data_IF_843158786903
#
_entry.id   IF_843158786903
#
_cell.length_a   1.000
_cell.length_b   1.000
_cell.length_c   1.000
_cell.angle_alpha   90.00
_cell.angle_beta   90.00
_cell.angle_gamma   90.00
#
_symmetry.space_group_name_H-M   'P 1'
#
loop_
_entity.id
_entity.type
_entity.pdbx_description
1 polymer ?
#
# COMPACT_ATOMS: atom_id res chain seq x y z
N UNK A 1 38.47 -9.98 52.48
CA UNK A 1 37.30 -9.42 53.44
C UNK A 1 36.48 -8.56 52.78
N UNK A 2 37.39 -7.56 52.35
CA UNK A 2 36.14 -6.28 51.63
C UNK A 2 35.54 -6.43 50.55
N UNK A 3 36.78 -7.21 49.61
CA UNK A 3 36.44 -7.84 48.30
C UNK A 3 35.33 -8.87 48.18
N UNK A 4 35.35 -9.81 49.23
CA UNK A 4 34.31 -10.89 48.93
C UNK A 4 32.94 -10.14 49.33
N UNK A 5 32.74 -9.35 49.85
CA UNK A 5 31.87 -8.90 50.85
C UNK A 5 31.12 -8.22 49.18
N UNK A 6 31.63 -7.14 48.48
CA UNK A 6 31.36 -6.65 47.15
C UNK A 6 30.95 -7.89 46.46
N UNK A 7 31.38 -8.29 45.99
CA UNK A 7 31.44 -9.66 44.54
C UNK A 7 30.02 -10.44 45.16
N UNK A 8 30.01 -10.73 46.48
CA UNK A 8 28.46 -11.12 46.88
C UNK A 8 27.35 -10.11 46.60
N UNK A 9 27.27 -9.03 47.33
CA UNK A 9 26.56 -8.09 47.37
C UNK A 9 25.71 -7.79 45.27
N UNK A 10 27.26 -7.67 44.68
CA UNK A 10 26.43 -7.68 43.14
C UNK A 10 26.24 -9.19 42.50
N UNK A 11 26.06 -10.06 42.91
CA UNK A 11 25.63 -11.01 42.37
C UNK A 11 24.13 -11.06 43.43
N UNK A 12 24.11 -10.81 44.34
CA UNK A 12 23.05 -10.88 45.00
C UNK A 12 21.89 -10.22 44.50
N UNK A 13 22.46 -8.87 44.28
CA UNK A 13 21.76 -7.70 43.55
C UNK A 13 21.36 -8.09 42.13
N UNK A 14 22.00 -8.68 41.36
CA UNK A 14 21.93 -9.42 40.16
C UNK A 14 20.56 -10.31 40.13
N UNK A 15 20.46 -11.76 40.83
CA UNK A 15 19.55 -11.83 41.30
C UNK A 15 18.48 -11.40 41.37
N UNK A 16 18.52 -10.83 42.59
CA UNK A 16 17.19 -9.88 42.97
C UNK A 16 16.25 -8.92 41.83
N UNK A 17 17.32 -8.78 40.92
CA UNK A 17 16.82 -7.60 39.86
C UNK A 17 16.04 -8.92 38.80
N UNK A 18 17.13 -10.16 38.31
CA UNK A 18 16.44 -11.28 37.12
C UNK A 18 15.17 -11.34 38.33
N UNK A 19 14.74 -11.59 39.69
CA UNK A 19 13.85 -12.39 40.23
C UNK A 19 12.48 -11.29 39.72
N UNK A 20 13.06 -9.75 40.00
CA UNK A 20 11.66 -9.12 39.93
C UNK A 20 11.43 -8.85 38.19
N UNK A 21 12.32 -9.01 37.63
CA UNK A 21 11.96 -8.94 36.03
C UNK A 21 11.29 -9.87 35.78
N UNK A 22 11.41 -11.56 36.01
CA UNK A 22 11.03 -12.88 35.94
C UNK A 22 9.50 -12.77 36.15
N UNK A 23 9.55 -12.15 37.55
CA UNK A 23 7.65 -11.62 38.05
C UNK A 23 6.94 -10.48 37.36
N UNK A 24 7.69 -9.38 36.77
CA UNK A 24 7.11 -8.75 35.40
C UNK A 24 6.31 -9.63 34.41
N UNK A 25 7.38 -10.59 33.88
CA UNK A 25 7.14 -10.93 32.97
C UNK A 25 5.76 -11.98 33.12
N UNK A 26 6.03 -12.74 33.97
CA UNK A 26 4.63 -13.46 34.80
C UNK A 26 3.62 -12.94 34.71
N UNK A 27 3.42 -11.78 35.23
CA UNK A 27 2.43 -10.89 35.08
C UNK A 27 2.03 -10.10 33.67
N UNK A 28 2.82 -10.22 32.66
CA UNK A 28 2.68 -10.17 31.33
C UNK A 28 1.99 -11.00 30.59
N UNK A 29 2.71 -11.91 30.89
CA UNK A 29 1.88 -13.43 30.54
C UNK A 29 0.29 -13.81 31.12
N UNK A 30 0.14 -13.64 32.05
CA UNK A 30 -1.68 -13.49 32.81
C UNK A 30 -2.22 -12.38 31.47
N UNK A 31 -1.82 -11.70 31.52
CA UNK A 31 -2.46 -10.33 30.68
C UNK A 31 -2.59 -10.76 29.20
N UNK A 32 -1.61 -11.61 28.77
CA UNK A 32 -1.48 -11.63 27.14
C UNK A 32 -2.48 -13.25 27.08
N UNK A 33 -2.74 -13.89 28.83
CA UNK A 33 -3.71 -14.99 28.42
C UNK A 33 -4.91 -14.65 28.56
N UNK A 34 -5.41 -13.55 29.15
CA UNK A 34 -6.58 -12.32 29.21
C UNK A 34 -6.97 -11.93 27.99
N UNK A 35 -5.90 -11.40 27.58
CA UNK A 35 -6.19 -10.53 25.96
C UNK A 35 -6.87 -11.84 24.83
N UNK A 36 -6.30 -13.06 25.09
CA UNK A 36 -6.48 -14.36 24.24
C UNK A 36 -7.55 -14.81 24.28
N UNK A 37 -7.74 -14.85 25.55
CA UNK A 37 -9.50 -15.55 25.69
C UNK A 37 -10.25 -14.05 25.64
N UNK A 38 -9.85 -12.73 25.78
CA UNK A 38 -11.07 -11.99 25.15
C UNK A 38 -11.25 -11.85 23.56
N UNK A 39 -10.05 -12.18 22.68
CA UNK A 39 -10.23 -12.07 21.17
C UNK A 39 -10.92 -13.24 21.00
N UNK A 40 -10.99 -14.56 21.71
CA UNK A 40 -11.89 -16.31 20.85
C UNK A 40 -13.01 -15.21 21.29
N UNK A 41 -13.62 -15.05 22.65
CA UNK A 41 -14.36 -14.55 22.39
C UNK A 41 -15.47 -13.42 21.83
N UNK A 42 -14.67 -12.18 21.76
CA UNK A 42 -14.73 -11.71 20.00
C UNK A 42 -14.82 -12.22 19.02
N UNK A 43 -14.44 -13.11 18.63
CA UNK A 43 -13.98 -13.56 17.34
C UNK A 43 -15.71 -14.71 17.14
N UNK A 44 -16.21 -14.69 18.24
CA UNK A 44 -17.17 -15.94 18.10
C UNK A 44 -18.65 -14.92 18.04
N UNK A 45 -18.39 -13.69 18.52
CA UNK A 45 -19.60 -12.88 18.52
C UNK A 45 -19.28 -11.89 16.94
N UNK A 46 -18.26 -12.01 16.54
CA UNK A 46 -17.74 -11.36 15.14
C UNK A 46 -18.30 -12.41 14.39
N UNK A 47 -18.34 -13.54 14.33
CA UNK A 47 -18.79 -14.81 13.28
C UNK A 47 -19.92 -14.77 13.10
N UNK A 48 -21.03 -14.30 14.96
CA UNK A 48 -22.92 -14.23 14.87
C UNK A 48 -22.74 -13.53 14.19
N UNK A 49 -22.17 -12.02 13.85
CA UNK A 49 -22.98 -10.80 13.52
C UNK A 49 -23.13 -11.11 11.72
N UNK A 50 -21.73 -11.69 11.54
CA UNK A 50 -21.77 -11.86 10.10
C UNK A 50 -22.75 -12.70 9.20
N UNK A 51 -23.41 -13.58 9.98
CA UNK A 51 -24.86 -14.22 9.75
C UNK A 51 -25.41 -13.47 9.65
N UNK A 52 -25.51 -12.32 10.23
CA UNK A 52 -26.97 -11.17 9.74
C UNK A 52 -26.53 -10.66 8.78
N UNK A 53 -25.33 -10.26 8.46
CA UNK A 53 -24.76 -8.87 7.44
C UNK A 53 -25.46 -9.57 6.00
N UNK A 54 -25.85 -8.16 4.96
CA UNK A 54 -26.26 -8.77 3.97
C UNK A 54 -24.91 -8.95 3.50
N UNK A 55 -24.71 -10.30 2.74
CA UNK A 55 -23.39 -10.44 1.62
C UNK A 55 -23.41 -9.70 0.58
N UNK A 56 -24.25 -9.15 -0.03
CA UNK A 56 -23.81 -8.46 -1.05
C UNK A 56 -23.23 -6.66 -1.07
N UNK A 57 -23.40 -6.35 0.55
CA UNK A 57 -22.94 -4.88 0.74
C UNK A 57 -21.60 -5.33 1.08
N UNK A 58 -20.74 -6.04 1.29
CA UNK A 58 -19.72 -6.33 1.61
C UNK A 58 -19.72 -6.31 3.33
N UNK A 59 -18.59 -7.13 3.70
CA UNK A 59 -18.44 -7.44 5.55
C UNK A 59 -18.22 -5.87 6.33
N UNK A 60 -17.40 -5.02 5.31
CA UNK A 60 -16.68 -3.72 5.84
C UNK A 60 -17.83 -2.79 6.55
N UNK A 61 -17.51 -2.28 7.23
CA UNK A 61 -18.31 -0.63 7.67
C UNK A 61 -17.44 -0.02 8.44
N UNK A 62 -17.43 1.11 7.84
CA UNK A 62 -16.14 2.06 7.66
C UNK A 62 -16.27 2.99 8.86
N UNK A 63 -17.97 3.37 8.90
CA UNK A 63 -18.71 3.84 10.11
C UNK A 63 -18.37 3.61 11.01
N UNK A 64 -18.71 2.16 11.14
CA UNK A 64 -19.25 1.35 12.74
C UNK A 64 -17.39 1.23 13.03
N UNK A 65 -16.35 1.15 12.05
CA UNK A 65 -15.24 1.06 12.55
C UNK A 65 -14.23 2.20 13.43
N UNK A 66 -14.48 3.66 12.15
CA UNK A 66 -14.74 4.66 12.59
C UNK A 66 -15.15 4.77 14.47
N UNK A 67 -16.46 4.73 14.56
CA UNK A 67 -17.05 4.89 15.72
C UNK A 67 -16.25 4.00 17.11
N UNK A 68 -15.76 2.58 16.60
CA UNK A 68 -14.96 1.89 17.86
C UNK A 68 -13.84 2.49 17.78
N UNK A 69 -13.00 3.36 16.90
CA UNK A 69 -11.36 3.52 17.44
C UNK A 69 -11.75 4.87 17.63
N UNK A 70 -12.52 5.77 17.65
CA UNK A 70 -12.87 6.94 18.46
C UNK A 70 -13.17 6.95 20.10
N UNK A 71 -14.10 5.70 19.96
CA UNK A 71 -14.43 5.35 21.79
C UNK A 71 -13.05 4.70 22.42
N UNK A 72 -12.40 3.96 21.64
CA UNK A 72 -10.74 3.35 22.20
C UNK A 72 -10.02 4.24 22.35
N UNK A 73 -9.72 5.19 21.67
CA UNK A 73 -8.74 6.28 21.45
C UNK A 73 -9.27 7.69 22.71
N UNK A 74 -10.58 7.35 22.84
CA UNK A 74 -11.03 8.71 24.40
C UNK A 74 -11.24 7.86 25.41
N UNK A 75 -11.12 6.39 25.37
CA UNK A 75 -11.60 5.63 26.73
C UNK A 75 -10.34 5.28 27.19
N UNK A 76 -8.89 5.39 26.42
CA UNK A 76 -7.61 4.54 26.82
C UNK A 76 -6.82 5.35 27.49
N UNK A 77 -6.85 5.13 28.64
CA UNK A 77 -5.72 5.71 30.08
C UNK A 77 -4.38 4.88 29.85
N UNK A 78 -4.09 4.21 29.34
CA UNK A 78 -2.74 3.38 29.37
C UNK A 78 -1.80 4.00 28.57
N UNK A 79 -0.40 3.71 28.91
CA UNK A 79 0.48 4.03 28.51
C UNK A 79 1.42 4.21 27.00
N UNK A 80 0.24 3.20 26.03
CA UNK A 80 0.00 3.15 24.59
C UNK A 80 -0.10 4.39 23.79
N UNK A 81 0.37 5.13 23.31
CA UNK A 81 -0.29 5.98 22.41
C UNK A 81 -1.33 5.99 21.45
N UNK A 82 -2.07 6.88 21.10
CA UNK A 82 -3.73 6.87 20.20
C UNK A 82 -3.02 5.81 19.38
N UNK A 83 -1.70 5.94 18.04
CA UNK A 83 -1.61 5.20 16.97
C UNK A 83 -1.42 4.44 16.98
N UNK A 84 -1.05 3.61 18.16
CA UNK A 84 -0.12 2.56 18.57
C UNK A 84 -1.35 1.51 18.57
N UNK A 85 -2.40 2.38 19.33
CA UNK A 85 -4.15 1.76 19.87
C UNK A 85 -4.76 1.15 18.59
N UNK A 86 -4.76 2.25 17.34
CA UNK A 86 -5.02 2.83 16.01
C UNK A 86 -5.14 1.84 15.40
N UNK A 87 -3.23 1.49 15.03
CA UNK A 87 -2.86 0.12 14.14
C UNK A 87 -3.31 -1.39 14.99
N UNK A 88 -3.24 -1.19 16.25
CA UNK A 88 -3.85 -2.67 16.56
C UNK A 88 -5.03 -3.12 16.49
N UNK A 89 -5.89 -2.18 16.70
CA UNK A 89 -7.23 -2.05 15.79
C UNK A 89 -7.97 -2.58 14.80
N UNK A 90 -7.05 -2.19 13.83
CA UNK A 90 -7.42 -2.07 11.95
C UNK A 90 -6.82 -3.20 11.86
N UNK A 91 -6.02 -4.25 12.13
CA UNK A 91 -5.19 -5.50 12.36
C UNK A 91 -6.32 -6.30 12.60
N UNK A 92 -6.68 -6.02 13.96
CA UNK A 92 -7.82 -6.91 14.40
C UNK A 92 -9.40 -6.77 13.81
N UNK A 93 -9.54 -5.69 13.13
CA UNK A 93 -10.74 -5.71 12.19
C UNK A 93 -10.15 -6.20 11.16
N UNK A 94 -9.33 -6.23 10.42
CA UNK A 94 -9.36 -7.28 9.37
C UNK A 94 -9.27 -8.40 9.26
N UNK A 95 -8.47 -9.10 10.66
CA UNK A 95 -8.66 -10.33 10.94
C UNK A 95 -9.83 -10.81 11.14
N UNK A 96 -10.70 -9.70 11.58
CA UNK A 96 -12.67 -9.94 11.84
C UNK A 96 -13.18 -9.92 10.30
N UNK A 97 -12.75 -9.63 9.75
CA UNK A 97 -13.32 -9.53 8.36
C UNK A 97 -13.12 -10.88 7.71
N UNK A 98 -11.82 -11.05 7.88
CA UNK A 98 -11.89 -12.85 7.11
C UNK A 98 -12.63 -13.56 7.98
N UNK A 99 -12.92 -13.34 8.69
CA UNK A 99 -13.79 -14.42 9.71
C UNK A 99 -15.16 -14.53 9.01
N UNK A 100 -15.43 -13.37 8.73
CA UNK A 100 -16.81 -13.34 8.30
C UNK A 100 -17.30 -13.53 6.07
N UNK A 101 -15.71 -13.50 6.13
CA UNK A 101 -15.51 -14.26 4.40
C UNK A 101 -16.13 -15.55 4.05
N UNK A 102 -16.25 -15.65 2.48
CA UNK A 102 -16.58 -17.32 2.18
C UNK A 102 -15.09 -17.79 2.03
N UNK A 103 -14.40 -18.47 2.25
CA UNK A 103 -13.25 -18.99 1.73
C UNK A 103 -12.64 -19.70 0.31
N UNK A 104 -13.59 -19.11 -0.57
CA UNK A 104 -13.60 -19.96 -1.84
C UNK A 104 -12.78 -18.22 -3.04
N UNK A 105 -12.39 -17.41 -1.90
CA UNK A 105 -11.75 -16.54 -2.93
C UNK A 105 -10.29 -16.21 -2.69
N UNK A 106 -9.52 -16.98 -4.23
CA UNK A 106 -8.08 -17.67 -4.10
C UNK A 106 -7.68 -16.45 -3.90
N UNK A 107 -7.90 -15.08 -4.07
CA UNK A 107 -6.86 -13.63 -3.91
C UNK A 107 -7.38 -12.95 -3.55
N UNK A 108 -7.43 -12.45 -1.79
CA UNK A 108 -7.69 -11.35 -1.37
C UNK A 108 -6.68 -9.99 -1.11
N UNK A 109 -7.03 -9.20 -1.82
CA UNK A 109 -5.32 -8.25 -1.77
C UNK A 109 -5.90 -7.30 -0.50
N UNK A 110 -4.76 -6.45 0.46
CA UNK A 110 -5.12 -5.98 1.52
C UNK A 110 -6.28 -4.73 1.18
N UNK A 111 -7.00 -4.12 2.20
CA UNK A 111 -8.12 -3.23 2.30
C UNK A 111 -6.98 -1.69 1.71
N UNK A 112 -5.98 -1.52 2.23
CA UNK A 112 -5.43 -0.37 1.79
C UNK A 112 -4.96 -0.59 0.12
N UNK A 113 -4.88 -1.71 -0.37
CA UNK A 113 -4.46 -1.59 -1.89
C UNK A 113 -5.95 -1.00 -2.79
N UNK A 114 -7.16 -1.77 -1.95
CA UNK A 114 -8.07 -1.23 -2.99
C UNK A 114 -8.38 0.00 -2.99
N UNK A 115 -8.05 1.02 -1.72
CA UNK A 115 -8.47 2.37 -1.49
C UNK A 115 -7.48 3.13 -2.26
N UNK A 116 -6.39 2.60 -2.93
CA UNK A 116 -5.43 3.74 -3.59
C UNK A 116 -6.12 4.42 -4.91
N UNK A 117 -6.29 5.65 -4.99
CA UNK A 117 -6.61 6.10 -5.83
C UNK A 117 -5.32 5.59 -7.26
N UNK A 118 -6.60 5.31 -8.53
CA UNK A 118 -5.33 5.62 -9.54
C UNK A 118 -4.80 6.55 -9.62
N UNK A 119 -3.68 6.65 -10.33
CA UNK A 119 -3.32 7.67 -10.59
C UNK A 119 -3.67 8.24 -12.18
N UNK A 120 -4.19 9.38 -12.17
CA UNK A 120 -4.70 9.91 -13.44
C UNK A 120 -3.60 10.78 -13.79
N UNK A 121 -3.08 9.88 -14.68
CA UNK A 121 -1.79 10.62 -15.80
C UNK A 121 -2.39 12.30 -16.16
N UNK A 122 -1.30 12.93 -16.36
CA UNK A 122 -2.41 14.09 -16.99
C UNK A 122 -2.33 14.39 -18.66
N UNK A 123 -3.36 14.61 -18.95
CA UNK A 123 -4.25 14.48 -20.03
C UNK A 123 -2.35 15.11 -21.60
N UNK A 124 -1.83 14.06 -22.05
CA UNK A 124 -0.71 14.29 -22.79
C UNK A 124 -1.23 15.28 -24.06
N UNK A 125 -2.55 14.55 -24.63
CA UNK A 125 -3.04 15.24 -26.23
C UNK A 125 -4.46 15.87 -25.49
N UNK A 126 -4.26 17.37 -25.36
CA UNK A 126 -5.17 17.95 -25.59
C UNK A 126 -5.98 17.89 -27.09
N UNK A 127 -7.62 17.30 -26.95
CA UNK A 127 -8.12 17.30 -28.11
C UNK A 127 -8.04 18.65 -28.31
N UNK A 128 -8.14 18.73 -30.11
CA UNK A 128 -7.94 20.03 -31.15
C UNK A 128 -9.55 20.56 -30.58
N UNK A 129 -10.23 20.38 -30.18
CA UNK A 129 -12.15 20.57 -29.91
C UNK A 129 -11.83 21.20 -28.25
N UNK A 130 -11.49 21.11 -27.61
CA UNK A 130 -11.00 21.46 -26.54
C UNK A 130 -10.31 22.59 -25.76
N UNK A 131 -9.97 23.58 -27.36
CA UNK A 131 -8.75 24.52 -27.19
C UNK A 131 -9.46 26.01 -28.01
N UNK A 132 -9.11 27.01 -27.12
CA UNK A 132 -10.43 28.32 -27.15
C UNK A 132 -9.30 29.21 -28.27
N UNK A 133 -8.20 29.05 -28.37
CA UNK A 133 -7.08 29.66 -28.93
C UNK A 133 -6.79 29.10 -30.52
N UNK A 134 -7.71 28.11 -31.20
CA UNK A 134 -7.54 28.03 -32.66
C UNK A 134 -5.82 27.25 -32.77
N UNK A 135 -5.19 26.74 -31.76
CA UNK A 135 -3.56 26.00 -32.22
C UNK A 135 -3.82 24.89 -32.49
N UNK A 136 -3.66 24.25 -33.72
CA UNK A 136 -3.23 23.49 -34.16
C UNK A 136 -2.07 22.38 -33.55
N UNK A 137 -1.09 23.05 -33.32
CA UNK A 137 0.32 22.24 -33.64
C UNK A 137 0.64 22.81 -32.16
N UNK A 138 0.52 22.14 -30.99
CA UNK A 138 1.58 22.21 -29.86
C UNK A 138 1.39 20.75 -29.51
N UNK A 139 3.03 20.91 -29.23
CA UNK A 139 3.42 19.51 -29.03
C UNK A 139 4.04 19.76 -27.18
N UNK A 140 3.30 18.82 -26.27
CA UNK A 140 3.78 19.09 -25.14
C UNK A 140 5.12 18.00 -24.91
N UNK A 141 6.49 18.91 -24.43
CA UNK A 141 7.46 18.62 -24.73
C UNK A 141 7.99 17.20 -22.76
N UNK A 142 8.28 16.24 -22.96
CA UNK A 142 8.92 15.68 -21.67
C UNK A 142 9.87 16.12 -21.30
N UNK A 143 10.61 16.11 -19.79
CA UNK A 143 11.37 16.71 -19.49
C UNK A 143 12.73 16.79 -20.02
N UNK A 144 13.04 15.99 -20.77
CA UNK A 144 14.63 16.22 -21.49
C UNK A 144 14.18 16.29 -23.12
N UNK A 145 13.13 16.42 -23.54
CA UNK A 145 12.98 16.94 -24.98
C UNK A 145 13.90 18.38 -24.69
N UNK A 146 13.61 18.67 -26.30
CA UNK A 146 14.01 20.14 -26.47
C UNK A 146 13.11 21.21 -27.61
N UNK A 147 12.39 22.12 -27.72
CA UNK A 147 11.37 22.89 -28.35
C UNK A 147 12.49 23.38 -29.90
N UNK A 148 13.72 23.56 -29.14
CA UNK A 148 14.73 23.40 -30.70
C UNK A 148 15.33 22.65 -31.28
N UNK A 149 14.96 22.07 -32.19
CA UNK A 149 15.54 20.58 -33.52
C UNK A 149 16.83 19.58 -33.07
N UNK A 150 17.60 19.28 -33.26
CA UNK A 150 19.02 18.39 -33.72
C UNK A 150 19.59 19.55 -33.72
N UNK A 151 20.55 19.38 -33.66
CA UNK A 151 21.60 20.24 -33.88
C UNK A 151 22.26 20.25 -35.79
N UNK A 152 22.83 21.19 -35.80
CA UNK A 152 22.88 20.73 -37.75
C UNK A 152 23.92 19.90 -37.67
N UNK A 153 24.83 19.56 -37.18
CA UNK A 153 25.71 18.50 -37.30
C UNK A 153 24.98 17.65 -37.21
N UNK A 154 24.26 17.06 -36.70
CA UNK A 154 23.51 15.78 -36.79
C UNK A 154 22.86 16.16 -38.16
N UNK A 155 21.83 17.31 -38.26
CA UNK A 155 21.27 16.74 -39.66
C UNK A 155 21.55 16.83 -41.04
N UNK A 156 23.13 16.95 -41.12
CA UNK A 156 23.92 16.54 -41.88
C UNK A 156 24.08 15.16 -42.10
N UNK A 157 24.12 14.27 -41.31
CA UNK A 157 24.12 12.87 -41.01
C UNK A 157 23.06 11.71 -41.10
N UNK A 158 21.65 12.92 -40.84
CA UNK A 158 20.32 11.95 -40.43
C UNK A 158 19.35 13.38 -40.88
N UNK A 159 18.58 12.72 -41.73
CA UNK A 159 17.67 13.52 -42.25
C UNK A 159 16.09 14.26 -41.24
N UNK A 160 16.37 13.37 -40.36
CA UNK A 160 15.16 13.46 -39.04
C UNK A 160 15.18 14.42 -38.10
N UNK A 161 14.62 15.21 -38.52
CA UNK A 161 14.46 16.89 -37.71
C UNK A 161 13.70 16.35 -36.23
N UNK A 162 13.44 15.63 -36.10
CA UNK A 162 12.85 15.00 -34.55
C UNK A 162 13.59 14.09 -33.53
N UNK A 163 14.57 14.21 -34.03
CA UNK A 163 15.01 13.17 -33.09
C UNK A 163 16.07 13.90 -31.84
N UNK A 164 15.39 15.11 -31.40
CA UNK A 164 15.13 15.93 -30.58
C UNK A 164 14.20 15.21 -29.50
N UNK A 165 13.68 14.48 -29.82
CA UNK A 165 11.86 14.08 -29.13
C UNK A 165 12.25 12.49 -28.55
N UNK A 166 11.50 12.06 -27.35
CA UNK A 166 10.83 10.68 -28.00
C UNK A 166 10.11 9.86 -28.43
N UNK A 167 10.31 8.59 -29.17
CA UNK A 167 9.35 8.18 -30.30
C UNK A 167 7.79 8.11 -29.32
N UNK A 168 6.81 7.62 -29.85
CA UNK A 168 5.57 7.56 -29.25
C UNK A 168 5.63 6.49 -28.57
N UNK A 169 5.35 6.71 -27.00
CA UNK A 169 6.04 5.68 -25.86
C UNK A 169 4.61 4.77 -25.85
N UNK A 170 3.56 4.79 -26.46
CA UNK A 170 2.35 3.92 -26.19
C UNK A 170 2.74 2.74 -27.48
N UNK A 171 3.64 3.36 -28.73
CA UNK A 171 4.16 1.92 -29.71
C UNK A 171 2.89 1.65 -30.38
N UNK A 172 1.96 2.62 -30.59
CA UNK A 172 0.72 1.98 -31.48
C UNK A 172 1.56 2.06 -32.85
N UNK A 173 1.73 3.12 -33.17
CA UNK A 173 1.90 3.23 -34.48
C UNK A 173 2.96 2.09 -34.89
N UNK A 174 4.05 1.97 -34.29
CA UNK A 174 4.78 0.98 -34.75
C UNK A 174 3.95 -0.66 -34.46
N UNK A 175 3.16 -0.68 -33.42
CA UNK A 175 2.51 -2.34 -33.34
C UNK A 175 1.73 -2.33 -34.94
N UNK A 176 1.26 -1.25 -35.20
CA UNK A 176 0.59 -1.46 -36.76
C UNK A 176 1.24 -2.06 -37.76
N UNK A 177 2.53 -0.98 -37.81
CA UNK A 177 3.19 -1.41 -38.78
C UNK A 177 3.99 -2.64 -39.07
N UNK A 178 4.29 -3.13 -37.45
CA UNK A 178 5.06 -4.51 -37.42
C UNK A 178 3.86 -5.60 -38.02
N UNK A 179 2.55 -5.49 -37.32
CA UNK A 179 1.36 -6.02 -37.30
C UNK A 179 1.26 -6.44 -39.39
N UNK A 180 1.32 -5.22 -39.99
CA UNK A 180 1.08 -5.29 -41.20
C UNK A 180 2.07 -6.42 -42.08
N UNK A 181 3.26 -5.62 -41.56
CA UNK A 181 4.70 -6.06 -42.51
C UNK A 181 4.80 -7.59 -42.10
N UNK A 182 4.51 -8.19 -41.01
CA UNK A 182 4.57 -9.59 -40.63
C UNK A 182 3.37 -10.24 -41.13
N UNK A 183 1.73 -10.00 -41.10
CA UNK A 183 0.65 -10.34 -41.22
C UNK A 183 0.30 -11.10 -39.87
N UNK A 184 0.36 -10.15 -38.45
CA UNK A 184 0.06 -10.67 -37.23
C UNK A 184 -1.02 -9.26 -36.44
N UNK A 185 -1.52 -9.87 -35.70
CA UNK A 185 -2.85 -8.97 -35.27
C UNK A 185 -1.75 -8.09 -34.29
N UNK A 186 -2.50 -6.76 -33.90
CA UNK A 186 -1.55 -5.85 -33.23
C UNK A 186 -1.32 -6.05 -31.56
N UNK A 187 -2.49 -7.34 -31.36
CA UNK A 187 -2.80 -7.71 -29.87
C UNK A 187 -1.66 -8.55 -29.86
N UNK A 188 -1.05 -9.61 -30.76
CA UNK A 188 0.43 -10.54 -30.69
C UNK A 188 1.64 -9.66 -30.88
N UNK A 189 1.84 -8.51 -30.79
CA UNK A 189 3.12 -7.56 -30.42
C UNK A 189 3.14 -6.73 -29.62
N UNK A 190 4.00 -7.33 -28.23
CA UNK A 190 4.42 -6.55 -27.19
C UNK A 190 5.41 -5.94 -27.21
N UNK A 191 5.71 -4.89 -27.25
CA UNK A 191 6.78 -4.00 -27.02
C UNK A 191 7.28 -3.75 -25.82
N UNK A 192 8.60 -3.85 -25.43
CA UNK A 192 9.51 -3.86 -24.22
C UNK A 192 10.31 -2.51 -24.33
N UNK A 193 10.34 -1.67 -23.06
CA UNK A 193 11.03 -0.94 -23.47
C UNK A 193 12.81 -0.67 -23.26
N UNK A 194 13.16 -2.03 -23.34
CA UNK A 194 14.51 -2.39 -22.70
C UNK A 194 15.15 -2.19 -21.80
N UNK A 195 16.12 -2.90 -20.82
CA UNK A 195 16.13 -3.01 -19.49
C UNK A 195 17.29 -1.78 -19.47
#
# INVERSE_FOLDING_TARGET
MIYDKILCKDIYDNIMSEKKLQNLRDQINELDNKMLDLLDQRSYIVTAIGRFKDKTKGVVDENRESAVLDRLTTSSKGKYSKDSIIRIWRELFEASTRLQMNPESSISTKRSIENISIYKGGKATISSKERIDGQTNIIKLSSNENAFGPSQKILSSNPNHNLNRYPEISGVTLREEIAKLNKLEKDQIVLGCGS
#
